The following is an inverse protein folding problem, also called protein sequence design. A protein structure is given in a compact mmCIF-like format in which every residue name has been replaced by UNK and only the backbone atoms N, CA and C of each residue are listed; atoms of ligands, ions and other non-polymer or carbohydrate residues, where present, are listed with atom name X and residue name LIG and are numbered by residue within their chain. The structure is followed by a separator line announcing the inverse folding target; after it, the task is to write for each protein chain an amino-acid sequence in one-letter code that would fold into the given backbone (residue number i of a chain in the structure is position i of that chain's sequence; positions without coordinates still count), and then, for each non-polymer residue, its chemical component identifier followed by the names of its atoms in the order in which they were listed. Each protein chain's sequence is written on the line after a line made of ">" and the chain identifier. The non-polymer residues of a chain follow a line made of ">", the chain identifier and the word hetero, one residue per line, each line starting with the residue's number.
data_IF_760102207917
#
_entry.id   IF_760102207917
#
_cell.length_a   1.000
_cell.length_b   1.000
_cell.length_c   1.000
_cell.angle_alpha   90.00
_cell.angle_beta   90.00
_cell.angle_gamma   90.00
#
_symmetry.space_group_name_H-M   'P 1'
#
loop_
_entity.id
_entity.type
_entity.pdbx_description
1 polymer ?
#
# COMPACT_ATOMS: atom_id res chain seq x y z
N UNK A 1 -4.46 11.59 11.39
CA UNK A 1 -3.34 13.21 9.77
C UNK A 1 -2.61 12.10 9.65
N UNK A 2 -1.84 10.89 10.47
CA UNK A 2 -0.99 9.61 9.40
C UNK A 2 -1.22 8.94 8.55
N UNK A 3 -2.54 8.93 8.12
CA UNK A 3 -3.10 8.23 7.01
C UNK A 3 -2.70 7.99 5.51
N UNK A 4 -2.47 9.69 5.62
CA UNK A 4 -2.02 10.37 4.14
C UNK A 4 -0.55 9.78 3.88
N UNK A 5 0.71 8.91 4.78
CA UNK A 5 1.79 8.54 4.63
C UNK A 5 1.93 7.54 3.02
N UNK A 6 0.72 6.99 2.75
CA UNK A 6 0.87 6.29 1.50
C UNK A 6 1.35 7.07 0.14
N UNK A 7 0.54 8.47 0.35
CA UNK A 7 0.75 9.17 -0.90
C UNK A 7 2.19 9.71 -1.49
N UNK A 8 2.88 10.44 -0.43
CA UNK A 8 4.24 10.40 -0.63
C UNK A 8 5.32 9.25 -1.15
N UNK A 9 5.11 8.10 -0.60
CA UNK A 9 5.74 6.53 -0.98
C UNK A 9 5.22 6.48 -2.63
N UNK A 10 4.07 6.82 -3.33
CA UNK A 10 3.84 6.40 -4.39
C UNK A 10 3.89 7.74 -5.04
N UNK A 11 4.40 8.81 -5.07
CA UNK A 11 4.99 9.85 -5.97
C UNK A 11 6.48 9.53 -5.73
N UNK A 12 7.25 9.38 -4.40
CA UNK A 12 8.63 9.17 -4.72
C UNK A 12 8.86 7.99 -5.50
N UNK A 13 7.91 6.74 -5.26
CA UNK A 13 8.68 5.44 -6.10
C UNK A 13 8.16 5.55 -7.53
N UNK A 14 7.69 6.42 -8.04
CA UNK A 14 7.59 6.45 -9.44
C UNK A 14 8.15 7.55 -9.50
N UNK A 15 8.26 8.55 -9.06
CA UNK A 15 9.64 9.80 -9.37
C UNK A 15 10.82 8.97 -10.11
N UNK A 16 11.35 7.92 -9.30
CA UNK A 16 12.18 7.18 -8.74
C UNK A 16 12.49 5.94 -10.20
N UNK A 17 11.08 5.74 -10.87
CA UNK A 17 11.05 4.83 -11.69
C UNK A 17 11.13 3.52 -11.33
N UNK A 18 10.76 3.27 -9.91
CA UNK A 18 10.31 2.00 -9.70
C UNK A 18 9.63 1.06 -10.07
N UNK A 19 9.52 -0.19 -9.60
CA UNK A 19 8.53 -1.21 -10.39
C UNK A 19 7.20 -0.47 -9.71
N UNK A 20 5.92 -0.50 -10.16
CA UNK A 20 4.91 0.55 -9.61
C UNK A 20 4.31 -0.97 -8.93
N UNK A 21 4.37 -1.98 -9.31
CA UNK A 21 3.67 -3.14 -8.18
C UNK A 21 4.28 -2.87 -6.92
N UNK A 22 5.47 -3.16 -6.86
CA UNK A 22 6.01 -2.97 -5.46
C UNK A 22 5.88 -1.62 -4.46
N UNK A 23 5.75 -0.64 -5.59
CA UNK A 23 5.23 0.56 -5.05
C UNK A 23 4.51 1.11 -4.33
N UNK A 24 3.19 0.34 -5.15
CA UNK A 24 1.75 0.61 -4.37
C UNK A 24 2.02 -0.43 -3.52
N UNK A 25 2.16 -1.35 -3.38
CA UNK A 25 2.47 -2.65 -2.42
C UNK A 25 2.84 -2.25 -0.94
N UNK A 26 4.16 -1.84 -1.37
CA UNK A 26 4.62 -0.77 -0.16
C UNK A 26 3.88 0.19 0.39
N UNK A 27 3.09 1.42 -0.50
CA UNK A 27 2.12 2.43 0.17
C UNK A 27 1.00 1.93 1.13
N UNK A 28 0.44 0.64 0.64
CA UNK A 28 -0.57 0.39 0.65
C UNK A 28 -0.72 -0.46 2.51
N UNK A 29 0.74 -1.35 2.47
CA UNK A 29 0.67 -1.45 4.14
C UNK A 29 1.72 -0.38 4.72
N UNK A 30 2.06 0.64 4.33
CA UNK A 30 2.65 1.78 5.06
C UNK A 30 1.21 2.86 5.39
N UNK A 31 0.52 2.68 4.55
CA UNK A 31 -0.99 3.74 5.05
C UNK A 31 -2.07 2.05 5.85
N UNK A 32 -2.19 1.69 5.49
CA UNK A 32 -2.85 0.18 6.71
C UNK A 32 -1.95 0.07 8.06
N UNK A 33 -1.13 0.58 8.35
CA UNK A 33 -0.21 0.49 9.39
C UNK A 33 -0.52 1.76 10.21
N UNK A 34 -0.29 2.88 9.01
CA UNK A 34 -0.60 4.39 9.69
C UNK A 34 -1.76 4.32 9.98
N UNK A 35 -2.95 3.60 9.33
CA UNK A 35 -4.52 4.05 9.90
C UNK A 35 -4.94 2.27 11.09
N UNK A 36 -4.22 1.82 11.43
CA UNK A 36 -4.09 1.36 12.87
C UNK A 36 -4.75 -0.01 12.36
N UNK A 37 -4.74 -0.57 10.87
CA UNK A 37 -5.04 -1.96 10.92
C UNK A 37 -4.19 -3.06 11.23
N UNK A 38 -4.51 -4.05 11.75
CA UNK A 38 -3.55 -5.07 12.12
C UNK A 38 -2.96 -5.48 10.88
N UNK A 39 -1.79 -6.17 11.15
CA UNK A 39 -0.99 -6.61 9.59
C UNK A 39 -1.62 -7.62 9.15
N UNK A 40 -2.30 -8.67 9.88
CA UNK A 40 -3.09 -9.64 9.30
C UNK A 40 -4.35 -9.47 8.34
N UNK A 41 -4.93 -8.02 8.74
CA UNK A 41 -6.21 -7.62 8.12
C UNK A 41 -5.74 -6.38 6.50
N UNK A 42 -4.17 -6.48 6.91
CA UNK A 42 -3.93 -5.75 5.56
C UNK A 42 -3.49 -6.39 4.61
N UNK A 43 -2.76 -7.96 5.34
CA UNK A 43 -2.25 -9.24 4.11
C UNK A 43 -3.81 -9.62 3.31
N UNK A 44 -5.05 -9.87 4.48
CA UNK A 44 -5.77 -10.16 3.78
C UNK A 44 -6.98 -9.39 2.80
N UNK A 45 -6.68 -8.29 3.44
CA UNK A 45 -6.95 -6.91 2.44
C UNK A 45 -6.65 -7.02 0.81
N UNK A 46 -5.46 -6.90 0.75
CA UNK A 46 -4.38 -7.65 -0.15
C UNK A 46 -4.67 -8.30 -1.42
N UNK A 47 -4.75 -9.52 -0.45
CA UNK A 47 -5.51 -11.24 -1.27
C UNK A 47 -6.68 -11.01 -1.76
N UNK A 48 -7.74 -10.26 -1.37
CA UNK A 48 -9.02 -10.26 -1.49
C UNK A 48 -8.79 -9.06 -2.85
N UNK A 49 -8.02 -7.96 -2.72
CA UNK A 49 -7.95 -7.31 -3.76
C UNK A 49 -7.56 -7.65 -5.01
N UNK A 50 -6.59 -8.73 -4.80
CA UNK A 50 -6.11 -9.22 -6.20
C UNK A 50 -6.61 -10.57 -7.08
N UNK A 51 -7.38 -11.10 -5.83
CA UNK A 51 -8.41 -12.46 -6.10
C UNK A 51 -9.84 -11.78 -6.72
N UNK A 52 -10.27 -10.45 -6.48
CA UNK A 52 -11.17 -9.83 -7.04
C UNK A 52 -10.98 -8.89 -8.20
N UNK A 53 -9.65 -8.98 -8.38
CA UNK A 53 -9.12 -8.32 -10.16
C UNK A 53 -8.99 -9.34 -10.84
N UNK A 54 -9.20 -10.60 -10.63
CA UNK A 54 -8.99 -11.64 -11.35
C UNK A 54 -10.60 -12.45 -12.04
#
# INVERSE_FOLDING_TARGET
>A
MLVLVGVPIVVIGFALRFNALLVVMVAGIATGLAGGMHTVDIITAFGKAFADNR
#
